data_IF_098562723719
#
_entry.id   IF_098562723719
#
_cell.length_a   1.000
_cell.length_b   1.000
_cell.length_c   1.000
_cell.angle_alpha   90.00
_cell.angle_beta   90.00
_cell.angle_gamma   90.00
#
_symmetry.space_group_name_H-M   'P 1'
#
loop_
_entity.id
_entity.type
_entity.pdbx_description
1 polymer ?
#
# COMPACT_ATOMS: atom_id res chain seq x y z
N UNK A 1 -1.26 3.26 -43.13
CA UNK A 1 -0.88 4.17 -41.69
C UNK A 1 -1.15 3.79 -40.61
N UNK A 2 -1.85 1.88 -40.13
CA UNK A 2 -2.31 1.66 -38.67
C UNK A 2 -0.98 1.35 -37.72
N UNK A 3 -0.26 0.48 -38.26
CA UNK A 3 0.90 -0.37 -37.16
C UNK A 3 1.42 0.66 -36.14
N UNK A 4 1.86 2.11 -36.84
CA UNK A 4 2.14 3.03 -35.86
C UNK A 4 1.82 3.73 -34.76
N UNK A 5 0.00 3.89 -35.54
CA UNK A 5 -0.78 4.54 -33.93
C UNK A 5 -1.09 3.23 -32.73
N UNK A 6 -0.81 2.13 -33.38
CA UNK A 6 -0.73 1.20 -32.24
C UNK A 6 0.39 0.97 -31.13
N UNK A 7 1.79 1.02 -32.12
CA UNK A 7 2.74 1.23 -31.30
C UNK A 7 2.74 2.21 -30.22
N UNK A 8 2.65 3.47 -31.12
CA UNK A 8 1.97 4.88 -30.32
C UNK A 8 1.37 4.85 -29.02
N UNK A 9 0.62 4.24 -29.09
CA UNK A 9 -0.47 4.00 -28.10
C UNK A 9 0.03 3.06 -26.77
N UNK A 10 0.92 1.72 -27.18
CA UNK A 10 0.99 0.46 -26.15
C UNK A 10 2.58 1.32 -25.82
N UNK A 11 3.08 1.98 -26.17
CA UNK A 11 4.35 2.75 -25.51
C UNK A 11 4.04 3.66 -24.47
N UNK A 12 2.47 4.55 -24.85
CA UNK A 12 2.10 5.20 -24.40
C UNK A 12 1.16 4.82 -22.71
N UNK A 13 0.81 3.18 -22.99
CA UNK A 13 0.18 2.60 -21.88
C UNK A 13 1.26 2.19 -21.05
N UNK A 14 2.55 1.55 -21.36
CA UNK A 14 3.85 1.36 -20.87
C UNK A 14 4.23 2.29 -19.75
N UNK A 15 3.81 3.48 -20.46
CA UNK A 15 5.17 4.82 -19.73
C UNK A 15 4.02 5.06 -18.81
N UNK A 16 2.64 4.83 -18.54
CA UNK A 16 1.55 5.43 -17.67
C UNK A 16 1.38 4.03 -16.45
N UNK A 17 1.77 2.74 -16.63
CA UNK A 17 2.16 1.55 -16.32
C UNK A 17 3.35 1.93 -15.21
N UNK A 18 4.33 2.39 -15.59
CA UNK A 18 5.69 2.62 -15.07
C UNK A 18 5.59 3.62 -14.38
N UNK A 19 4.95 5.17 -14.58
CA UNK A 19 5.24 6.25 -14.03
C UNK A 19 3.79 6.22 -12.60
N UNK A 20 4.32 6.27 -11.31
CA UNK A 20 3.56 6.47 -9.92
C UNK A 20 2.91 7.79 -10.00
N UNK A 21 1.85 7.97 -9.02
CA UNK A 21 0.98 8.81 -8.88
C UNK A 21 0.95 8.55 -6.81
N UNK A 22 1.48 9.55 -6.27
CA UNK A 22 1.41 9.54 -4.75
C UNK A 22 -0.15 10.40 -4.51
N UNK A 23 -0.35 9.88 -3.40
CA UNK A 23 -1.80 10.52 -2.55
C UNK A 23 -1.53 10.63 -1.01
N UNK A 24 -2.14 11.12 -0.41
CA UNK A 24 -2.32 11.28 1.07
C UNK A 24 -3.65 11.35 1.27
N UNK A 25 -4.30 10.52 2.24
CA UNK A 25 -5.84 10.48 2.66
C UNK A 25 -5.42 10.15 4.41
N UNK A 26 -7.28 9.91 5.05
CA UNK A 26 -6.88 10.04 6.19
C UNK A 26 -6.91 8.24 6.69
N UNK A 27 -6.79 7.97 7.35
CA UNK A 27 -6.75 6.51 7.39
C UNK A 27 -8.15 6.07 7.94
N UNK A 28 -9.01 6.83 8.42
CA UNK A 28 -10.58 6.30 8.37
C UNK A 28 -11.22 6.17 6.70
N UNK A 29 -10.88 7.21 5.89
CA UNK A 29 -10.92 7.53 4.76
C UNK A 29 -10.79 6.26 4.17
N UNK A 30 -9.48 6.08 3.91
CA UNK A 30 -8.91 4.75 3.47
C UNK A 30 -9.67 3.39 4.06
N UNK A 31 -10.14 3.27 5.52
CA UNK A 31 -10.85 1.88 5.98
C UNK A 31 -12.28 2.17 5.05
N UNK A 32 -13.17 3.16 5.13
CA UNK A 32 -14.13 3.57 4.91
C UNK A 32 -14.29 3.09 3.23
N UNK A 33 -13.44 3.47 2.59
CA UNK A 33 -13.16 3.30 1.26
C UNK A 33 -12.47 1.98 0.49
N UNK A 34 -11.84 1.08 1.51
CA UNK A 34 -10.75 0.15 1.27
C UNK A 34 -11.37 -0.87 -0.07
N UNK A 35 -13.00 -1.22 0.33
CA UNK A 35 -12.99 -2.42 -0.89
C UNK A 35 -13.07 -1.46 -2.35
N UNK A 36 -13.20 -0.32 -2.51
CA UNK A 36 -13.39 0.21 -3.78
C UNK A 36 -11.66 0.26 -4.03
N UNK A 37 -10.80 0.84 -3.22
CA UNK A 37 -9.49 1.22 -3.50
C UNK A 37 -8.65 -0.26 -3.67
N UNK A 38 -8.60 -1.24 -3.04
CA UNK A 38 -8.04 -2.93 -2.94
C UNK A 38 -7.80 -3.31 -4.71
N UNK A 39 -8.63 -2.63 -5.17
CA UNK A 39 -8.88 -3.28 -6.61
C UNK A 39 -7.89 -2.93 -7.52
N UNK A 40 -7.49 -1.42 -7.43
CA UNK A 40 -6.52 -0.88 -7.76
C UNK A 40 -5.11 -0.67 -7.41
N UNK A 41 -5.07 -1.91 -6.43
CA UNK A 41 -3.41 -2.40 -5.92
C UNK A 41 -3.01 -1.04 -5.74
N UNK A 42 -3.12 -0.31 -4.42
CA UNK A 42 -2.05 -0.01 -3.83
C UNK A 42 -0.88 -0.07 -2.89
N UNK A 43 0.17 0.95 -3.34
CA UNK A 43 1.30 0.18 -2.22
C UNK A 43 0.78 1.92 -1.15
N UNK A 44 1.59 1.12 0.08
CA UNK A 44 1.89 2.48 1.18
C UNK A 44 3.02 2.65 1.56
N UNK A 45 3.10 4.00 2.02
CA UNK A 45 4.51 4.57 2.32
C UNK A 45 4.85 4.17 3.79
N UNK A 46 5.20 3.81 4.47
CA UNK A 46 6.09 3.33 5.84
C UNK A 46 7.27 4.11 5.60
N UNK A 47 7.11 4.98 6.87
CA UNK A 47 8.69 5.89 7.16
C UNK A 47 9.16 4.57 8.14
N UNK A 48 10.59 4.54 7.77
CA UNK A 48 11.60 3.88 8.80
C UNK A 48 12.75 4.63 8.12
N UNK A 49 13.84 5.31 9.16
CA UNK A 49 15.25 5.71 9.54
C UNK A 49 15.06 6.90 8.57
N UNK A 50 14.06 7.42 8.97
CA UNK A 50 14.01 9.16 7.88
C UNK A 50 14.01 8.80 6.22
N UNK A 51 13.50 7.72 5.96
CA UNK A 51 12.98 7.53 4.15
C UNK A 51 11.48 6.68 4.58
N UNK A 52 10.83 6.74 2.85
CA UNK A 52 9.45 6.66 2.86
C UNK A 52 9.57 4.99 1.93
N UNK A 53 9.67 3.25 2.39
CA UNK A 53 9.38 2.74 1.88
C UNK A 53 8.17 2.27 1.52
N UNK A 54 8.07 1.96 0.13
CA UNK A 54 6.57 1.54 -0.45
C UNK A 54 6.43 -0.03 -0.74
N UNK A 55 5.19 -0.20 -0.19
CA UNK A 55 4.43 -1.94 0.43
C UNK A 55 3.41 -2.00 -0.39
N UNK A 56 3.29 -2.67 -1.26
CA UNK A 56 1.96 -3.43 -1.33
C UNK A 56 1.00 -3.64 -0.35
N UNK A 57 -0.10 -2.61 -0.54
CA UNK A 57 -1.47 -2.83 0.38
C UNK A 57 -2.56 -4.01 0.61
N UNK A 58 -2.32 -5.19 1.38
CA UNK A 58 -2.65 -6.33 1.51
C UNK A 58 -4.43 -6.31 1.86
N UNK A 59 -4.26 -5.52 3.05
CA UNK A 59 -5.91 -5.22 3.68
C UNK A 59 -5.69 -4.42 4.67
N UNK A 60 -7.35 -3.40 4.89
CA UNK A 60 -7.31 -2.27 5.79
C UNK A 60 -8.67 -3.11 6.62
N UNK A 61 -8.67 -3.10 7.78
CA UNK A 61 -9.80 -2.79 8.98
C UNK A 61 -9.77 -1.73 10.01
N UNK A 62 -10.91 -2.01 10.75
CA UNK A 62 -11.27 -0.72 11.82
C UNK A 62 -11.61 -1.66 12.36
N UNK A 63 -10.71 -1.64 14.17
CA UNK A 63 -10.79 -2.07 15.93
C UNK A 63 -11.47 -1.25 16.09
N UNK A 64 -12.32 -1.65 17.43
CA UNK A 64 -12.02 -0.85 18.82
C UNK A 64 -11.41 -1.41 19.92
N UNK A 65 -10.27 -0.94 20.07
CA UNK A 65 -9.04 -1.06 20.94
C UNK A 65 -9.48 -0.39 22.26
N UNK A 66 -9.55 -1.57 23.55
CA UNK A 66 -9.36 -0.57 24.67
C UNK A 66 -8.21 -0.18 25.37
N UNK A 67 -8.16 1.03 25.19
CA UNK A 67 -7.25 2.03 25.77
C UNK A 67 -7.16 2.36 27.24
N UNK A 68 -6.25 2.23 28.07
CA UNK A 68 -5.99 2.94 29.47
C UNK A 68 -6.04 1.80 30.54
N UNK A 69 -5.30 1.85 31.55
CA UNK A 69 -4.83 1.01 32.86
C UNK A 69 -5.68 0.99 33.79
N UNK A 70 -6.44 2.41 33.93
CA UNK A 70 -7.00 2.63 34.88
C UNK A 70 -8.98 3.08 34.39
N UNK A 71 -9.14 3.30 33.44
CA UNK A 71 -10.57 3.73 33.06
C UNK A 71 -9.99 3.36 31.50
N UNK A 72 -11.19 2.04 31.11
CA UNK A 72 -11.56 1.47 30.11
C UNK A 72 -11.88 2.30 28.92
N UNK A 73 -11.23 3.15 28.29
CA UNK A 73 -12.01 4.09 27.10
C UNK A 73 -12.15 2.78 25.51
N UNK A 74 -12.77 3.21 25.19
CA UNK A 74 -12.94 2.30 23.46
C UNK A 74 -12.40 3.48 22.69
N UNK A 75 -11.37 3.17 22.17
CA UNK A 75 -10.42 3.77 20.77
C UNK A 75 -10.77 3.38 19.54
N UNK A 76 -11.59 3.71 18.87
CA UNK A 76 -11.25 3.01 16.77
C UNK A 76 -9.95 3.31 16.50
N UNK A 77 -9.49 1.98 16.16
CA UNK A 77 -8.01 2.41 15.40
C UNK A 77 -7.88 1.54 13.63
N UNK A 78 -7.22 2.00 12.95
CA UNK A 78 -7.26 1.26 11.82
C UNK A 78 -6.05 0.81 11.55
N UNK A 79 -5.92 -0.15 11.65
CA UNK A 79 -5.31 -1.77 10.81
C UNK A 79 -4.96 -1.54 9.23
N UNK A 80 -3.78 -1.75 9.01
CA UNK A 80 -3.23 -1.93 7.39
C UNK A 80 -2.60 -3.47 7.76
N UNK A 81 -2.72 -4.08 7.13
CA UNK A 81 -1.33 -5.23 6.49
C UNK A 81 -0.92 -4.87 5.28
N UNK A 82 0.98 -5.05 4.94
CA UNK A 82 1.13 -4.60 4.23
C UNK A 82 2.39 -6.08 3.81
N UNK A 83 2.63 -6.36 2.51
CA UNK A 83 3.23 -7.23 2.44
C UNK A 83 5.02 -6.40 1.87
N UNK A 84 6.05 -7.13 2.84
CA UNK A 84 7.79 -6.27 2.98
C UNK A 84 8.44 -7.38 2.49
N UNK A 85 9.04 -7.62 1.31
CA UNK A 85 9.73 -8.08 0.87
C UNK A 85 11.14 -8.02 1.62
N UNK A 86 11.78 -9.28 1.62
CA UNK A 86 12.92 -9.41 2.70
C UNK A 86 14.18 -9.31 1.17
N UNK A 87 14.18 -7.60 1.64
CA UNK A 87 15.62 -7.28 0.62
C UNK A 87 17.44 -8.22 1.17
N UNK A 88 17.24 -9.04 1.65
CA UNK A 88 18.49 -9.08 2.07
C UNK A 88 18.75 -10.60 0.86
N UNK A 89 19.39 -9.66 -0.25
CA UNK A 89 20.28 -9.93 -0.89
C UNK A 89 22.08 -9.48 -0.33
N UNK A 90 22.58 -10.45 0.43
CA UNK A 90 23.72 -10.54 0.74
C UNK A 90 24.48 -11.51 -0.02
N UNK A 91 25.54 -10.97 -1.32
CA UNK A 91 25.78 -11.63 -1.77
C UNK A 91 26.87 -12.54 -1.63
N UNK A 92 27.32 -12.47 -0.23
CA UNK A 92 28.28 -13.38 0.59
C UNK A 92 27.99 -14.04 1.58
N UNK A 93 27.78 -15.60 1.49
CA UNK A 93 28.11 -16.78 2.11
C UNK A 93 27.17 -17.58 1.31
N UNK A 94 27.36 -18.27 1.18
CA UNK A 94 27.35 -20.08 1.10
C UNK A 94 27.83 -20.23 2.21
N UNK A 95 27.69 -20.71 3.21
CA UNK A 95 27.74 -21.64 4.00
C UNK A 95 26.05 -21.61 5.04
N UNK A 96 26.12 -23.07 5.31
CA UNK A 96 25.01 -23.86 6.42
C UNK A 96 24.13 -22.97 6.15
N UNK A 97 22.78 -23.11 5.88
CA UNK A 97 21.41 -22.28 6.74
C UNK A 97 20.18 -23.69 6.51
N UNK A 98 20.39 -24.50 7.84
CA UNK A 98 19.35 -25.60 7.93
C UNK A 98 17.90 -24.77 8.06
N UNK A 99 17.02 -25.73 7.93
CA UNK A 99 16.16 -24.82 8.38
C UNK A 99 14.88 -24.19 8.31
N UNK A 100 14.97 -23.50 6.82
CA UNK A 100 14.38 -21.96 6.97
C UNK A 100 13.01 -22.59 7.41
N UNK A 101 12.61 -21.18 8.66
CA UNK A 101 11.65 -20.76 8.83
C UNK A 101 11.13 -20.10 7.36
N UNK A 102 9.06 -20.34 7.59
CA UNK A 102 8.50 -19.62 7.05
C UNK A 102 8.67 -18.13 7.47
N UNK A 103 9.49 -17.13 6.96
CA UNK A 103 9.45 -15.81 7.72
C UNK A 103 8.01 -15.37 6.59
N UNK A 104 7.56 -14.85 8.18
CA UNK A 104 5.58 -14.15 8.08
C UNK A 104 6.30 -12.59 6.93
N UNK A 105 5.98 -12.74 5.95
CA UNK A 105 6.43 -11.69 4.97
C UNK A 105 5.02 -10.30 5.22
N UNK A 106 4.37 -10.61 5.82
CA UNK A 106 2.75 -9.75 6.17
C UNK A 106 3.14 -8.82 7.54
N UNK A 107 3.03 -7.44 7.32
CA UNK A 107 3.50 -6.73 8.88
C UNK A 107 2.02 -6.00 8.94
N UNK A 108 1.85 -5.86 9.91
CA UNK A 108 0.57 -4.61 10.58
C UNK A 108 1.13 -3.77 11.27
N UNK A 109 0.53 -2.17 10.15
CA UNK A 109 0.84 -1.25 11.27
C UNK A 109 -0.85 -0.34 11.54
N UNK A 110 -0.50 -0.16 12.90
CA UNK A 110 -1.90 0.80 13.37
C UNK A 110 -1.40 2.16 12.98
N UNK A 111 -3.12 2.72 12.94
CA UNK A 111 -3.10 4.38 12.53
C UNK A 111 -4.19 4.83 13.63
N UNK A 112 -4.29 6.04 13.93
CA UNK A 112 -5.29 6.70 14.49
C UNK A 112 -6.31 7.03 13.54
N UNK A 113 -7.57 7.28 13.41
CA UNK A 113 -8.57 7.67 12.14
C UNK A 113 -7.83 9.21 11.45
N UNK A 114 -7.61 9.67 12.38
CA UNK A 114 -7.32 11.07 11.61
C UNK A 114 -5.79 11.20 11.35
N UNK A 115 -5.05 9.80 11.32
CA UNK A 115 -3.76 9.84 10.95
C UNK A 115 -3.44 10.25 9.40
N UNK A 116 -2.73 10.53 8.79
CA UNK A 116 -1.81 10.82 7.16
C UNK A 116 -1.84 9.43 6.56
N UNK A 117 -2.24 8.68 5.85
CA UNK A 117 -1.76 7.17 5.25
C UNK A 117 -1.30 7.90 3.35
N UNK A 118 -0.09 7.36 3.07
CA UNK A 118 0.67 7.83 1.86
C UNK A 118 0.20 6.29 1.52
N UNK A 119 -0.47 6.66 0.13
CA UNK A 119 -0.74 5.33 -1.06
C UNK A 119 0.26 6.23 -2.14
N UNK A 120 0.10 4.77 -3.02
CA UNK A 120 1.04 5.40 -3.96
C UNK A 120 0.53 4.29 -5.12
N UNK A 121 -0.10 4.36 -6.99
CA UNK A 121 -0.65 3.51 -7.71
C UNK A 121 0.04 4.23 -8.69
N UNK A 122 0.26 3.05 -9.74
CA UNK A 122 0.33 3.17 -10.99
C UNK A 122 -0.63 4.73 -11.42
N UNK A 123 -0.21 5.15 -12.34
CA UNK A 123 -0.98 6.60 -13.03
C UNK A 123 -2.09 6.04 -13.66
N UNK A 124 -1.95 4.85 -14.34
CA UNK A 124 -2.99 3.96 -14.94
C UNK A 124 -4.40 3.68 -14.43
N UNK A 125 -4.06 2.75 -12.99
CA UNK A 125 -4.42 2.45 -11.77
C UNK A 125 -5.46 3.74 -11.40
N UNK A 126 -4.59 4.63 -10.78
CA UNK A 126 -4.94 6.42 -10.42
C UNK A 126 -6.15 6.02 -11.36
N UNK A 127 -5.78 6.86 -12.90
CA UNK A 127 -6.84 7.19 -13.48
C UNK A 127 -8.46 6.23 -13.37
N UNK A 128 -7.96 5.05 -13.62
CA UNK A 128 -8.85 4.46 -13.96
C UNK A 128 -9.95 4.73 -12.73
N UNK A 129 -9.16 4.98 -11.32
CA UNK A 129 -9.86 5.15 -10.05
C UNK A 129 -11.00 5.88 -10.14
N UNK A 130 -10.30 6.95 -10.42
CA UNK A 130 -10.95 8.40 -10.64
C UNK A 130 -11.99 8.93 -11.16
N UNK A 131 -11.86 7.99 -12.95
CA UNK A 131 -13.02 7.69 -13.63
C UNK A 131 -14.18 7.40 -13.72
N UNK A 132 -13.81 5.48 -12.23
CA UNK A 132 -15.16 5.15 -11.71
C UNK A 132 -15.40 5.32 -10.75
N UNK A 133 -14.98 6.26 -10.05
CA UNK A 133 -15.17 6.22 -8.27
C UNK A 133 -15.13 7.68 -7.90
N UNK A 134 -14.78 8.62 -8.91
CA UNK A 134 -14.89 10.26 -8.89
C UNK A 134 -13.33 10.61 -8.10
N UNK A 135 -13.26 11.79 -7.08
CA UNK A 135 -11.90 11.78 -6.83
C UNK A 135 -12.71 11.36 -5.32
N UNK A 136 -12.57 10.40 -4.96
CA UNK A 136 -12.40 9.60 -4.03
C UNK A 136 -11.29 9.82 -2.69
N UNK A 137 -10.19 10.21 -3.26
CA UNK A 137 -8.58 10.56 -2.52
C UNK A 137 -8.76 11.76 -2.53
#
# INVERSE_FOLDING_TARGET
MGFFKSLKKVATDLSKQLREKEVEISARDLAEKWDKIKSYKPKIGIKRGGETYWYPLERVWTENVEVGLFRKSQKEIVFVEYWEPNTYYDEEEEEDRGWFEEEEYIKTERFSLDDKVRLRFTLANYEKLVEREGEIL
#
